data_IF_470760535723
#
_entry.id   IF_470760535723
#
_cell.length_a   1.000
_cell.length_b   1.000
_cell.length_c   1.000
_cell.angle_alpha   90.00
_cell.angle_beta   90.00
_cell.angle_gamma   90.00
#
_symmetry.space_group_name_H-M   'P 1'
#
loop_
_entity.id
_entity.type
_entity.pdbx_description
1 polymer ?
#
# COMPACT_ATOMS: atom_id res chain seq x y z
N UNK A 1 -2.92 -10.78 8.12
CA UNK A 1 -3.03 -10.37 9.20
C UNK A 1 -1.83 -9.25 9.13
N UNK A 2 -1.66 -8.09 9.66
CA UNK A 2 -1.14 -6.42 9.41
C UNK A 2 -0.30 -6.71 10.65
N UNK A 3 1.01 -6.46 10.19
CA UNK A 3 2.34 -6.87 11.70
C UNK A 3 3.02 -5.46 11.49
N UNK A 4 3.51 -4.64 12.81
CA UNK A 4 4.62 -3.68 13.07
C UNK A 4 5.11 -4.16 14.18
N UNK A 5 6.58 -4.12 13.87
CA UNK A 5 7.11 -4.62 14.72
C UNK A 5 7.02 -5.63 15.21
N UNK A 6 6.77 -6.67 14.45
CA UNK A 6 6.12 -8.38 14.96
C UNK A 6 4.97 -8.44 15.67
N UNK A 7 4.15 -7.29 16.24
CA UNK A 7 2.96 -6.93 16.54
C UNK A 7 1.59 -7.28 15.58
N UNK A 8 0.62 -7.77 16.20
CA UNK A 8 -0.17 -8.33 15.14
C UNK A 8 -1.24 -6.62 15.41
N UNK A 9 -1.24 -6.22 14.42
CA UNK A 9 -2.45 -5.06 14.14
C UNK A 9 -3.56 -5.25 13.68
N UNK A 10 -4.78 -4.93 14.48
CA UNK A 10 -6.15 -5.96 14.55
C UNK A 10 -6.96 -4.70 13.78
N UNK A 11 -6.94 -3.31 14.40
CA UNK A 11 -7.13 -2.42 14.27
C UNK A 11 -6.82 -0.74 14.41
N UNK A 12 -7.67 -0.15 13.93
CA UNK A 12 -7.23 1.68 13.78
C UNK A 12 -6.44 2.00 15.17
N UNK A 13 -7.51 1.65 16.11
CA UNK A 13 -6.95 2.16 17.70
C UNK A 13 -5.79 1.46 17.91
N UNK A 14 -4.88 0.40 17.45
CA UNK A 14 -3.18 0.30 17.77
C UNK A 14 -2.67 0.89 16.69
N UNK A 15 -2.78 2.00 16.48
CA UNK A 15 -2.01 2.46 15.49
C UNK A 15 -1.95 3.94 15.99
N UNK A 16 -0.86 4.98 15.68
CA UNK A 16 -0.50 6.20 16.07
C UNK A 16 -1.89 7.23 16.17
N UNK A 17 -2.24 8.00 16.96
CA UNK A 17 -3.50 9.10 17.03
C UNK A 17 -3.40 9.75 15.77
N UNK A 18 -4.24 10.28 14.58
CA UNK A 18 -4.55 10.73 13.87
C UNK A 18 -3.35 10.10 12.50
N UNK A 19 -3.05 8.87 12.46
CA UNK A 19 -2.84 8.08 11.25
C UNK A 19 -4.16 8.17 9.92
N UNK A 20 -3.02 8.64 9.32
CA UNK A 20 -3.69 8.79 7.61
C UNK A 20 -3.55 7.62 7.29
N UNK A 21 -2.34 6.42 7.38
CA UNK A 21 -2.11 5.60 6.07
C UNK A 21 -1.09 4.90 6.35
N UNK A 22 -0.45 4.30 5.76
CA UNK A 22 0.84 3.42 6.39
C UNK A 22 1.57 3.15 4.82
N UNK A 23 3.09 3.18 5.41
CA UNK A 23 3.70 2.26 4.13
C UNK A 23 3.95 1.11 4.61
N UNK A 24 3.64 0.33 3.41
CA UNK A 24 3.78 -1.10 3.69
C UNK A 24 4.67 -2.69 2.93
N UNK A 25 5.34 -3.17 3.34
CA UNK A 25 5.91 -4.34 2.82
C UNK A 25 4.86 -5.44 2.28
N UNK A 26 4.63 -6.03 1.54
CA UNK A 26 4.16 -7.25 1.32
C UNK A 26 4.96 -8.89 0.98
N UNK A 27 5.15 -9.66 1.70
CA UNK A 27 6.36 -11.10 1.11
C UNK A 27 5.53 -11.78 0.73
N UNK A 28 5.44 -12.34 -0.33
CA UNK A 28 4.58 -14.05 -0.84
C UNK A 28 6.00 -14.48 -0.40
N UNK A 29 5.55 -15.62 0.88
CA UNK A 29 6.63 -16.79 1.65
C UNK A 29 7.37 -17.48 0.62
N UNK A 30 6.89 -18.09 -0.21
CA UNK A 30 7.23 -19.36 -0.96
C UNK A 30 8.12 -18.93 -2.13
N UNK A 31 8.37 -17.47 -2.22
CA UNK A 31 9.36 -17.20 -3.62
C UNK A 31 10.56 -16.02 -2.98
N UNK A 32 9.73 -15.56 -1.46
CA UNK A 32 10.48 -14.15 -1.27
C UNK A 32 10.29 -13.02 -2.01
N UNK A 33 9.21 -12.65 -2.90
CA UNK A 33 9.21 -12.07 -3.67
C UNK A 33 8.33 -10.49 -2.39
N UNK A 34 9.05 -9.71 -3.09
CA UNK A 34 8.14 -8.65 -2.12
C UNK A 34 8.02 -7.36 -3.04
N UNK A 35 6.66 -6.68 -1.91
CA UNK A 35 5.64 -5.86 -2.97
C UNK A 35 5.67 -4.54 -1.64
N UNK A 36 6.15 -3.25 -2.31
CA UNK A 36 5.95 -2.54 -1.45
C UNK A 36 5.24 -0.95 -1.81
N UNK A 37 4.21 -0.61 -1.00
CA UNK A 37 3.56 0.23 -1.59
C UNK A 37 2.65 1.19 -0.39
N UNK A 38 1.62 1.77 -0.59
CA UNK A 38 1.33 2.66 0.51
C UNK A 38 -0.37 2.59 0.38
N UNK A 39 -1.17 2.68 1.86
CA UNK A 39 -2.43 2.26 2.01
C UNK A 39 -3.07 3.66 2.64
N UNK A 40 -3.78 4.04 2.58
CA UNK A 40 -4.91 5.04 3.13
C UNK A 40 -5.78 4.29 4.01
N UNK A 41 -5.90 4.52 5.57
CA UNK A 41 -6.91 4.07 6.24
C UNK A 41 -8.37 4.50 6.25
N UNK A 42 -8.95 5.69 5.35
CA UNK A 42 -10.04 6.53 5.32
C UNK A 42 -10.27 6.34 3.77
N UNK A 43 -11.60 6.50 3.02
CA UNK A 43 -11.99 6.90 1.56
C UNK A 43 -12.22 8.03 2.08
N UNK A 44 -12.55 8.85 1.21
CA UNK A 44 -13.54 10.20 1.34
C UNK A 44 -14.39 10.43 -0.37
N UNK A 45 -15.71 9.83 0.55
CA UNK A 45 -16.37 9.87 -0.75
C UNK A 45 -17.56 11.30 -0.74
N UNK A 46 -18.01 11.73 -2.28
CA UNK A 46 -19.10 12.87 -2.07
C UNK A 46 -20.16 12.23 -2.58
N UNK A 47 -21.12 12.46 -1.64
CA UNK A 47 -22.64 12.05 -2.19
C UNK A 47 -23.72 12.84 -2.65
N UNK A 48 -24.78 12.78 -3.29
CA UNK A 48 -25.27 13.68 -3.65
C UNK A 48 -26.09 14.51 -2.60
N UNK A 49 -26.86 15.97 -3.02
CA UNK A 49 -27.34 16.67 -1.70
C UNK A 49 -28.45 16.05 -1.58
N UNK A 50 -28.22 16.33 -0.27
CA UNK A 50 -29.81 15.82 0.46
C UNK A 50 -31.45 16.69 -0.15
N UNK A 51 -32.70 15.89 -0.28
CA UNK A 51 -33.42 16.83 -0.89
C UNK A 51 -33.45 17.89 -0.39
N UNK A 52 -33.47 18.81 -1.07
CA UNK A 52 -33.78 20.86 -0.60
C UNK A 52 -32.44 20.82 -0.27
N UNK A 53 -31.24 20.40 -0.97
CA UNK A 53 -30.31 21.16 -0.91
C UNK A 53 -29.39 21.06 -1.85
N UNK A 54 -28.77 22.09 -2.21
CA UNK A 54 -27.86 22.50 -3.27
C UNK A 54 -26.24 22.02 -2.53
N UNK A 55 -25.71 21.49 -1.74
CA UNK A 55 -24.49 20.89 -1.30
C UNK A 55 -24.23 19.59 -1.70
N UNK A 56 -23.04 19.29 -1.98
CA UNK A 56 -22.84 17.58 -1.99
C UNK A 56 -22.22 17.25 -0.72
N UNK A 57 -23.02 16.13 -0.28
CA UNK A 57 -21.92 16.10 0.85
C UNK A 57 -20.82 15.19 0.91
N UNK A 58 -19.75 15.46 1.53
CA UNK A 58 -18.66 14.42 1.93
C UNK A 58 -18.74 13.80 3.05
N UNK A 59 -18.32 12.03 3.01
CA UNK A 59 -18.50 11.13 3.73
C UNK A 59 -17.00 10.70 3.78
N UNK A 60 -16.55 10.07 5.17
CA UNK A 60 -15.70 9.59 5.40
C UNK A 60 -15.80 8.19 5.83
N UNK A 61 -15.26 7.38 5.40
CA UNK A 61 -15.25 5.65 5.13
C UNK A 61 -14.08 5.08 5.56
N UNK A 62 -13.81 4.26 6.75
CA UNK A 62 -13.06 3.52 6.67
C UNK A 62 -12.55 2.74 5.86
N UNK A 63 -11.44 2.64 5.23
CA UNK A 63 -11.13 1.79 3.62
C UNK A 63 -10.90 0.56 4.02
N UNK A 64 -10.61 -0.59 3.13
CA UNK A 64 -10.38 -2.25 3.06
C UNK A 64 -9.03 -2.41 3.65
N UNK A 65 -8.27 -1.54 4.11
CA UNK A 65 -7.07 -2.04 4.59
C UNK A 65 -6.92 -3.27 5.05
N UNK A 66 -7.45 -3.83 6.10
CA UNK A 66 -7.43 -5.07 7.01
C UNK A 66 -7.15 -6.14 5.71
N UNK A 67 -8.36 -6.19 4.67
CA UNK A 67 -8.13 -7.21 3.67
C UNK A 67 -7.14 -6.92 2.82
N UNK A 68 -6.39 -5.63 2.52
CA UNK A 68 -5.93 -5.37 1.55
C UNK A 68 -4.37 -5.90 1.60
N UNK A 69 -3.85 -6.15 0.31
CA UNK A 69 -2.42 -7.23 0.14
C UNK A 69 -1.84 -6.55 -1.15
N UNK A 70 -2.25 -5.46 -1.53
CA UNK A 70 -1.89 -4.66 -2.57
C UNK A 70 -1.90 -4.63 -4.09
N UNK A 71 -1.46 -3.81 -5.08
CA UNK A 71 -2.60 -3.17 -6.01
C UNK A 71 -1.82 -3.94 -7.51
N UNK A 72 -0.46 -4.79 -7.27
CA UNK A 72 0.18 -5.12 -8.32
C UNK A 72 -0.77 -6.69 -9.02
N UNK A 73 -0.69 -6.69 -10.21
CA UNK A 73 -1.59 -8.01 -11.17
C UNK A 73 -0.96 -9.07 -10.04
N UNK A 74 0.36 -9.56 -10.07
CA UNK A 74 0.77 -11.00 -9.51
C UNK A 74 0.40 -10.96 -8.32
N UNK A 75 -0.20 -9.78 -7.30
CA UNK A 75 -0.54 -10.14 -6.02
C UNK A 75 -2.16 -10.74 -5.91
N UNK A 76 -2.61 -9.99 -6.60
CA UNK A 76 -4.02 -10.47 -7.24
C UNK A 76 -4.68 -11.65 -7.55
N UNK A 77 -3.43 -12.09 -8.51
CA UNK A 77 -3.34 -13.39 -9.38
C UNK A 77 -3.20 -14.36 -8.06
N UNK A 78 -2.58 -14.43 -7.27
CA UNK A 78 -2.41 -15.01 -6.23
C UNK A 78 -3.39 -15.44 -5.16
N UNK A 79 -3.83 -14.16 -4.90
CA UNK A 79 -5.07 -13.95 -3.69
C UNK A 79 -6.11 -14.87 -4.90
N UNK A 80 -6.55 -14.80 -6.32
CA UNK A 80 -7.39 -15.44 -6.92
C UNK A 80 -7.68 -17.17 -6.55
N UNK A 81 -6.21 -17.41 -6.07
CA UNK A 81 -5.55 -18.62 -5.96
C UNK A 81 -5.45 -19.23 -4.57
N UNK A 82 -6.57 -18.42 -3.74
CA UNK A 82 -6.78 -18.11 -2.71
C UNK A 82 -5.37 -18.60 -1.36
N UNK A 83 -4.58 -17.75 -2.12
CA UNK A 83 -2.67 -17.68 -1.01
C UNK A 83 -3.25 -16.92 -0.16
N UNK A 84 -3.89 -16.34 0.10
CA UNK A 84 -3.45 -15.35 1.28
C UNK A 84 -3.08 -15.80 2.72
N UNK A 85 -2.88 -17.10 3.13
CA UNK A 85 -2.18 -17.46 3.94
C UNK A 85 -0.38 -17.08 3.57
N UNK A 86 -0.02 -17.24 2.63
CA UNK A 86 1.17 -17.58 2.19
C UNK A 86 1.98 -16.27 2.16
N UNK A 87 1.10 -14.83 2.61
CA UNK A 87 1.55 -13.81 2.25
C UNK A 87 1.73 -13.18 3.76
N UNK A 88 3.05 -12.44 3.66
CA UNK A 88 3.46 -11.81 5.24
C UNK A 88 3.32 -10.39 4.75
N UNK A 89 2.83 -9.48 5.50
CA UNK A 89 2.33 -8.14 5.26
C UNK A 89 2.48 -7.30 6.61
N UNK A 90 3.64 -6.40 6.44
CA UNK A 90 4.27 -5.46 6.85
C UNK A 90 4.30 -4.60 7.36
N UNK A 91 3.42 -3.19 8.12
CA UNK A 91 3.44 -2.04 8.14
C UNK A 91 5.00 -1.45 8.67
N UNK A 92 5.36 -0.77 7.56
CA UNK A 92 7.12 -0.23 7.81
C UNK A 92 6.93 1.18 8.70
N UNK A 93 5.58 2.04 8.29
CA UNK A 93 5.94 3.49 8.71
C UNK A 93 4.35 4.48 8.55
N UNK A 94 3.90 4.82 9.70
CA UNK A 94 2.86 5.65 9.65
C UNK A 94 3.05 7.25 8.89
N UNK A 95 2.44 7.46 8.51
CA UNK A 95 1.95 8.73 7.70
C UNK A 95 0.69 9.79 8.20
N UNK A 96 0.75 10.63 8.50
CA UNK A 96 -0.10 11.72 9.62
C UNK A 96 -0.93 12.37 8.25
N UNK A 97 -0.38 12.42 6.89
CA UNK A 97 -1.36 13.33 5.68
C UNK A 97 -0.84 12.24 5.00
N UNK A 98 -1.87 13.30 3.73
CA UNK A 98 -1.34 12.84 2.02
C UNK A 98 -0.09 12.92 1.49
N UNK A 99 0.14 14.07 2.09
CA UNK A 99 1.83 14.19 1.54
C UNK A 99 2.57 13.70 2.27
N UNK A 100 2.75 13.67 3.26
CA UNK A 100 3.49 12.77 4.09
C UNK A 100 3.38 11.14 3.52
N UNK A 101 2.51 10.81 3.58
CA UNK A 101 2.10 9.24 3.11
C UNK A 101 3.27 9.03 1.44
N UNK A 102 2.98 10.49 0.72
CA UNK A 102 3.80 10.07 -0.65
C UNK A 102 4.69 10.26 -1.08
N UNK A 103 5.79 10.89 0.25
CA UNK A 103 6.78 11.09 0.42
C UNK A 103 7.21 10.15 1.09
N UNK A 104 6.79 9.60 2.16
CA UNK A 104 7.37 8.26 2.47
C UNK A 104 7.58 7.11 1.69
N UNK A 105 6.65 7.00 0.95
CA UNK A 105 5.99 5.86 -0.48
C UNK A 105 7.58 6.28 -1.22
N UNK A 106 7.92 7.05 -1.60
CA UNK A 106 8.75 7.38 -2.51
C UNK A 106 10.18 7.28 -1.99
N UNK A 107 10.38 7.33 -0.84
CA UNK A 107 11.77 7.39 0.06
C UNK A 107 11.70 5.94 0.28
N UNK A 108 10.60 5.41 0.56
CA UNK A 108 10.64 3.89 0.98
C UNK A 108 11.29 3.14 -0.71
N UNK A 109 10.49 3.63 -1.62
CA UNK A 109 10.83 3.02 -2.92
C UNK A 109 12.14 3.24 -3.21
N UNK A 110 12.58 4.32 -3.40
CA UNK A 110 13.89 4.71 -3.71
C UNK A 110 14.87 3.91 -3.07
N UNK A 111 15.37 4.11 -1.10
CA UNK A 111 15.75 3.97 -0.85
C UNK A 111 15.98 2.15 -0.73
N UNK A 112 15.17 1.56 -0.61
CA UNK A 112 15.28 0.10 -1.40
C UNK A 112 15.61 -0.53 -2.47
N UNK A 113 15.60 0.48 -3.36
CA UNK A 113 16.15 -0.12 -4.89
C UNK A 113 15.23 -0.53 -5.25
N UNK A 114 14.22 -0.62 -5.55
CA UNK A 114 13.23 -1.88 -5.52
C UNK A 114 12.80 -1.42 -7.09
N UNK A 115 13.24 -0.37 -8.09
CA UNK A 115 13.44 -1.29 -9.18
C UNK A 115 14.28 -1.77 -9.44
N UNK A 116 15.17 -2.20 -9.14
CA UNK A 116 17.08 -2.98 -9.77
C UNK A 116 17.24 -3.64 -8.82
N UNK A 117 16.26 -3.85 -7.31
CA UNK A 117 16.21 -5.61 -6.57
C UNK A 117 15.28 -6.12 -7.49
N UNK A 118 15.75 -7.68 -7.85
CA UNK A 118 14.78 -8.78 -8.10
C UNK A 118 13.97 -9.59 -7.56
N UNK A 119 14.26 -8.93 -6.02
CA UNK A 119 13.57 -9.66 -4.66
C UNK A 119 11.89 -8.76 -4.93
N UNK A 120 11.90 -7.41 -5.26
CA UNK A 120 10.85 -6.69 -5.74
C UNK A 120 9.84 -6.63 -6.86
N UNK A 121 8.48 -6.94 -7.27
CA UNK A 121 7.63 -6.89 -8.15
C UNK A 121 7.42 -5.84 -8.57
N UNK A 122 7.85 -4.01 -7.86
CA UNK A 122 7.46 -3.27 -7.86
C UNK A 122 7.93 -2.98 -9.71
N UNK A 123 6.79 -2.61 -10.58
CA UNK A 123 7.25 -2.03 -11.74
C UNK A 123 7.45 -0.65 -12.25
N UNK A 124 7.45 0.18 -11.17
CA UNK A 124 7.45 1.41 -11.51
C UNK A 124 7.41 2.55 -10.04
N UNK A 125 8.16 3.48 -9.88
CA UNK A 125 8.03 4.75 -8.88
C UNK A 125 7.41 6.02 -9.96
N UNK A 126 6.48 6.26 -8.99
CA UNK A 126 5.59 7.30 -9.49
C UNK A 126 4.64 7.22 -10.83
N UNK A 127 5.16 5.86 -11.58
CA UNK A 127 4.58 6.36 -12.95
C UNK A 127 5.29 7.11 -13.53
N UNK A 128 7.03 7.30 -13.30
CA UNK A 128 7.89 8.58 -13.92
C UNK A 128 8.94 7.28 -14.16
N UNK A 129 9.36 6.47 -13.61
CA UNK A 129 10.77 5.48 -13.42
C UNK A 129 9.84 4.08 -13.33
N UNK A 130 10.35 3.43 -14.64
CA UNK A 130 9.81 2.10 -14.49
C UNK A 130 11.11 1.11 -15.00
N UNK A 131 10.95 -0.24 -14.40
CA UNK A 131 12.11 -1.43 -14.01
C UNK A 131 12.71 -1.49 -15.19
N UNK A 132 11.65 -1.51 -16.72
CA UNK A 132 12.34 -1.87 -18.06
C UNK A 132 13.38 -0.90 -18.37
N UNK A 133 13.43 0.73 -17.71
CA UNK A 133 14.15 1.76 -18.67
C UNK A 133 15.54 1.61 -18.30
N UNK A 134 15.55 0.76 -16.93
CA UNK A 134 16.87 0.87 -15.77
C UNK A 134 17.71 -0.43 -16.24
N UNK A 135 17.52 -1.64 -16.81
CA UNK A 135 18.11 -2.54 -17.25
C UNK A 135 19.04 -2.05 -18.34
N UNK A 136 20.17 -2.74 -18.58
CA UNK A 136 21.28 -1.91 -19.55
C UNK A 136 21.36 -3.28 -20.43
N UNK A 137 21.20 -2.87 -21.67
CA UNK A 137 20.99 -3.84 -22.90
C UNK A 137 22.32 -4.82 -23.12
N UNK A 138 23.27 -4.22 -22.48
CA UNK A 138 25.01 -4.18 -23.20
C UNK A 138 25.47 -5.26 -22.17
N UNK A 139 24.59 -5.85 -20.81
CA UNK A 139 25.12 -6.53 -20.17
C UNK A 139 24.98 -7.75 -19.78
#
# INVERSE_FOLDING_TARGET
MWLYNNKVIKGIEQMPKNTFGFIYEATYIPTNEKYLGKKVLYFNRTLPPLKGFKRKRKVVKESDWLTYYGSHEKIKTLLKENKHNDFRREILEFAFNKKHLTYLETKYLFCNNVLENTEYINDNILGKFFRKDLVNPNI
#
